data_IF_196357241247
#
_entry.id   IF_196357241247
#
_cell.length_a   1.000
_cell.length_b   1.000
_cell.length_c   1.000
_cell.angle_alpha   90.00
_cell.angle_beta   90.00
_cell.angle_gamma   90.00
#
_symmetry.space_group_name_H-M   'P 1'
#
loop_
_entity.id
_entity.type
_entity.pdbx_description
1 polymer ?
#
# COMPACT_ATOMS: atom_id res chain seq x y z
N UNK A 1 22.62 53.31 -33.37
CA UNK A 1 23.40 52.11 -31.83
C UNK A 1 23.20 52.20 -30.79
N UNK A 2 21.64 50.94 -30.96
CA UNK A 2 21.30 51.13 -29.71
C UNK A 2 21.94 49.53 -29.16
N UNK A 3 22.07 49.30 -27.78
CA UNK A 3 22.30 48.07 -27.55
C UNK A 3 21.37 46.93 -27.35
N UNK A 4 21.74 46.10 -27.90
CA UNK A 4 20.81 44.21 -27.77
C UNK A 4 20.81 43.73 -26.08
N UNK A 5 19.83 44.04 -25.81
CA UNK A 5 19.13 43.38 -24.50
C UNK A 5 19.88 42.50 -24.39
N UNK A 6 20.84 42.03 -22.94
CA UNK A 6 21.60 41.16 -22.54
C UNK A 6 21.06 39.64 -22.83
N UNK A 7 21.79 38.55 -23.33
CA UNK A 7 21.85 37.03 -23.52
C UNK A 7 21.84 36.97 -21.85
N UNK A 8 21.05 36.86 -21.37
CA UNK A 8 21.09 36.15 -19.77
C UNK A 8 21.40 34.55 -20.32
N UNK A 9 22.82 34.76 -20.40
CA UNK A 9 23.59 33.43 -20.58
C UNK A 9 23.68 32.37 -18.90
N UNK A 10 22.20 31.62 -18.75
CA UNK A 10 21.62 31.17 -17.63
C UNK A 10 23.00 30.14 -16.95
N UNK A 11 23.62 30.88 -16.20
CA UNK A 11 25.03 30.23 -15.45
C UNK A 11 24.42 29.23 -14.88
N UNK A 12 25.18 27.88 -15.15
CA UNK A 12 25.32 26.87 -14.30
C UNK A 12 24.87 27.18 -12.57
N UNK A 13 23.98 26.70 -12.27
CA UNK A 13 23.54 26.68 -10.53
C UNK A 13 24.96 26.08 -9.90
N UNK A 14 25.64 26.34 -8.85
CA UNK A 14 26.44 26.07 -8.25
C UNK A 14 25.32 25.40 -6.75
N UNK A 15 26.47 23.95 -6.70
CA UNK A 15 27.58 23.17 -6.87
C UNK A 15 27.66 22.26 -8.29
N UNK A 16 26.37 22.79 -8.91
CA UNK A 16 26.52 21.87 -9.94
C UNK A 16 27.20 22.18 -11.42
N UNK A 17 27.48 20.63 -11.96
CA UNK A 17 27.88 20.94 -13.29
C UNK A 17 27.20 20.70 -14.63
N UNK A 18 27.56 21.79 -15.73
CA UNK A 18 26.77 21.80 -16.84
C UNK A 18 27.42 21.38 -17.90
N UNK A 19 26.87 20.64 -18.75
CA UNK A 19 27.59 20.25 -19.84
C UNK A 19 26.48 20.14 -21.13
N UNK A 20 26.56 20.68 -22.31
CA UNK A 20 25.32 20.76 -22.86
C UNK A 20 24.21 21.21 -22.34
N UNK A 21 23.41 20.26 -22.70
CA UNK A 21 21.81 20.22 -22.12
C UNK A 21 21.71 19.17 -20.90
N UNK A 22 22.92 18.91 -20.50
CA UNK A 22 23.13 17.75 -19.19
C UNK A 22 23.69 18.81 -18.20
N UNK A 23 22.86 18.50 -16.53
CA UNK A 23 22.76 19.18 -15.59
C UNK A 23 23.41 18.70 -14.27
N UNK A 24 24.33 17.85 -13.90
CA UNK A 24 25.15 17.18 -12.69
C UNK A 24 24.81 17.82 -11.66
N UNK A 25 24.28 17.37 -10.23
CA UNK A 25 23.91 17.68 -9.16
C UNK A 25 24.17 17.11 -8.02
N UNK A 26 24.92 15.61 -8.10
CA UNK A 26 25.22 14.24 -7.42
C UNK A 26 26.06 14.46 -6.34
N UNK A 27 25.55 14.18 -5.49
CA UNK A 27 26.45 14.18 -4.16
C UNK A 27 26.62 15.24 -3.81
N UNK A 28 25.70 16.58 -4.11
CA UNK A 28 26.37 17.91 -3.58
C UNK A 28 25.23 18.68 -2.00
N UNK A 29 24.77 17.45 -1.56
CA UNK A 29 24.10 17.77 -0.06
C UNK A 29 23.11 18.77 -0.24
N UNK A 30 22.06 18.55 -1.13
CA UNK A 30 21.09 19.85 -2.03
C UNK A 30 19.72 19.33 -1.08
N UNK A 31 19.30 20.01 -0.58
CA UNK A 31 18.06 19.97 0.79
C UNK A 31 16.85 20.23 -1.04
N UNK A 32 17.29 21.01 -1.62
CA UNK A 32 16.10 21.48 -2.60
C UNK A 32 16.94 21.09 -4.52
N UNK A 33 15.94 21.75 -5.48
CA UNK A 33 16.43 21.50 -6.33
C UNK A 33 16.76 22.87 -6.45
N UNK A 34 18.26 22.97 -7.05
CA UNK A 34 18.56 24.41 -7.19
C UNK A 34 18.16 25.14 -8.42
N UNK A 35 17.99 26.66 -8.17
CA UNK A 35 17.18 28.03 -8.83
C UNK A 35 18.65 27.64 -9.95
N UNK A 36 17.98 28.12 -10.77
CA UNK A 36 18.62 28.39 -12.00
C UNK A 36 19.17 27.66 -13.00
N UNK A 37 18.89 26.34 -12.65
CA UNK A 37 18.98 25.23 -14.28
C UNK A 37 18.75 26.05 -15.43
N UNK A 38 19.61 25.66 -16.44
CA UNK A 38 19.22 26.32 -17.36
C UNK A 38 18.22 26.13 -18.08
N UNK A 39 17.45 26.20 -18.44
CA UNK A 39 15.81 26.02 -19.45
C UNK A 39 15.95 25.30 -20.67
N UNK A 40 17.13 24.87 -20.90
CA UNK A 40 17.42 23.87 -22.49
C UNK A 40 18.11 23.17 -21.88
N UNK A 41 17.71 22.40 -20.67
CA UNK A 41 18.42 20.92 -19.99
C UNK A 41 17.36 19.99 -19.86
N UNK A 42 18.05 19.20 -20.80
CA UNK A 42 17.52 17.65 -21.68
C UNK A 42 17.42 16.70 -20.34
N UNK A 43 18.58 16.66 -19.62
CA UNK A 43 18.60 15.37 -18.49
C UNK A 43 19.24 16.50 -17.42
N UNK A 44 18.18 15.91 -16.32
CA UNK A 44 19.09 16.40 -14.98
C UNK A 44 19.13 14.91 -13.86
N UNK A 45 20.51 15.15 -13.46
CA UNK A 45 20.90 14.42 -12.30
C UNK A 45 21.05 14.94 -10.91
N UNK A 46 20.11 14.82 -10.05
CA UNK A 46 20.07 14.99 -8.67
C UNK A 46 19.89 13.75 -7.70
N UNK A 47 20.49 12.62 -8.10
CA UNK A 47 21.04 11.31 -7.36
C UNK A 47 22.18 11.85 -5.67
N UNK A 48 21.76 11.25 -4.97
CA UNK A 48 22.70 11.49 -3.49
C UNK A 48 22.35 12.27 -2.96
N UNK A 49 21.61 13.20 -2.90
CA UNK A 49 21.14 14.31 -2.22
C UNK A 49 20.36 14.20 -0.93
N UNK A 50 19.58 15.48 -0.47
CA UNK A 50 19.15 15.63 0.73
C UNK A 50 17.47 16.48 0.59
N UNK A 51 17.04 16.20 -0.75
CA UNK A 51 16.13 16.57 -1.08
C UNK A 51 14.72 16.24 -0.06
N UNK A 52 13.89 16.48 0.24
CA UNK A 52 12.87 15.88 1.23
C UNK A 52 11.51 15.75 0.56
N UNK A 53 11.46 17.16 0.23
CA UNK A 53 9.83 17.86 -0.37
C UNK A 53 9.82 18.14 -2.21
N UNK A 54 9.57 17.93 -3.11
CA UNK A 54 9.13 18.76 -4.31
C UNK A 54 8.21 19.12 -4.16
N UNK A 55 7.90 20.38 -4.65
CA UNK A 55 6.96 21.05 -5.08
C UNK A 55 6.41 21.68 -6.40
N UNK A 56 5.95 22.31 -7.34
CA UNK A 56 5.12 22.94 -8.29
C UNK A 56 6.24 24.52 -8.62
N UNK A 57 7.17 24.85 -7.98
CA UNK A 57 8.39 25.38 -8.45
C UNK A 57 9.97 24.50 -8.60
N UNK A 58 9.87 23.23 -7.88
CA UNK A 58 10.64 22.46 -8.43
C UNK A 58 11.41 22.53 -9.49
N UNK A 59 11.07 22.30 -10.63
CA UNK A 59 11.25 21.92 -11.71
C UNK A 59 10.32 23.11 -13.14
N UNK A 60 9.84 24.45 -12.14
CA UNK A 60 9.90 25.54 -13.30
C UNK A 60 11.07 25.86 -14.16
N UNK A 61 10.19 25.60 -15.19
CA UNK A 61 10.62 26.17 -16.89
C UNK A 61 11.61 25.11 -17.52
N UNK A 62 11.38 24.08 -16.59
CA UNK A 62 12.28 22.59 -17.36
C UNK A 62 11.35 22.05 -18.01
N UNK A 63 10.71 22.55 -19.31
CA UNK A 63 10.01 21.89 -19.56
C UNK A 63 10.69 20.92 -21.00
N UNK A 64 11.86 21.32 -22.07
CA UNK A 64 12.07 20.37 -22.46
C UNK A 64 13.19 18.89 -21.56
N UNK A 65 13.00 18.69 -20.77
CA UNK A 65 13.59 17.38 -19.62
C UNK A 65 12.88 16.39 -20.22
N UNK A 66 13.93 15.66 -20.23
CA UNK A 66 13.46 13.97 -20.89
C UNK A 66 13.75 12.91 -20.06
N UNK A 67 15.02 13.58 -18.96
CA UNK A 67 15.44 11.96 -18.24
C UNK A 67 15.52 12.71 -16.97
N UNK A 68 14.88 12.57 -15.75
CA UNK A 68 15.10 13.22 -14.32
C UNK A 68 15.36 12.23 -14.03
N UNK A 69 16.56 12.37 -12.51
CA UNK A 69 16.86 11.29 -11.69
C UNK A 69 16.89 11.75 -10.21
N UNK A 70 15.86 11.38 -9.19
CA UNK A 70 16.16 12.09 -7.87
C UNK A 70 16.38 10.45 -7.42
N UNK A 71 17.25 9.55 -7.11
CA UNK A 71 17.72 8.65 -6.97
C UNK A 71 18.34 8.96 -5.71
N UNK A 72 17.78 8.01 -4.45
CA UNK A 72 18.77 8.01 -3.19
C UNK A 72 18.68 9.49 -2.86
N UNK A 73 17.44 10.44 -2.52
CA UNK A 73 17.21 11.18 -1.55
C UNK A 73 16.15 11.03 -0.68
N UNK A 74 16.45 11.03 0.50
CA UNK A 74 14.62 11.27 1.62
C UNK A 74 13.87 11.77 1.57
N UNK A 75 13.35 11.94 -0.32
CA UNK A 75 11.72 12.09 -0.50
C UNK A 75 10.54 11.39 0.37
N UNK A 76 9.82 12.11 0.85
CA UNK A 76 8.49 11.67 1.68
C UNK A 76 7.39 12.40 0.48
N UNK A 77 7.27 13.53 0.27
CA UNK A 77 6.57 14.21 -0.42
C UNK A 77 6.78 14.84 -1.60
N UNK A 78 5.74 14.61 -2.66
CA UNK A 78 5.72 14.67 -3.77
C UNK A 78 4.23 15.89 -3.60
N UNK A 79 4.39 17.10 -3.67
CA UNK A 79 2.87 18.07 -3.76
C UNK A 79 2.17 17.85 -5.19
N UNK A 80 0.96 17.94 -5.65
CA UNK A 80 0.70 18.41 -6.28
C UNK A 80 0.77 18.99 -7.77
N UNK A 81 1.05 18.96 -8.57
CA UNK A 81 1.25 19.62 -10.00
C UNK A 81 2.97 20.05 -10.08
N UNK A 82 4.00 19.11 -9.36
CA UNK A 82 5.76 19.47 -9.24
C UNK A 82 5.86 19.25 -10.41
N UNK A 83 5.28 17.89 -11.42
CA UNK A 83 5.62 17.82 -12.56
C UNK A 83 4.80 18.32 -13.86
N UNK A 84 3.46 19.14 -13.47
CA UNK A 84 2.66 19.28 -14.12
C UNK A 84 3.54 20.03 -15.58
N UNK A 85 4.41 20.75 -16.01
CA UNK A 85 5.57 21.45 -17.23
C UNK A 85 6.31 20.39 -17.99
N UNK A 86 6.31 19.33 -17.21
CA UNK A 86 7.48 18.42 -17.75
C UNK A 86 6.98 17.36 -18.86
N UNK A 87 6.14 17.95 -19.95
CA UNK A 87 5.71 17.28 -21.14
C UNK A 87 5.99 16.44 -21.73
N UNK A 88 7.05 16.57 -22.09
CA UNK A 88 8.26 15.96 -22.35
C UNK A 88 8.90 14.99 -21.80
N UNK A 89 8.92 14.09 -20.85
CA UNK A 89 9.98 14.16 -19.68
C UNK A 89 9.33 12.24 -19.99
N UNK A 90 10.85 11.60 -20.30
CA UNK A 90 9.91 10.02 -20.61
C UNK A 90 10.75 8.96 -19.40
N UNK A 91 11.70 9.55 -18.88
CA UNK A 91 12.05 8.54 -17.83
C UNK A 91 12.23 9.78 -16.93
N UNK A 92 11.60 8.72 -15.20
CA UNK A 92 11.44 9.53 -13.87
C UNK A 92 11.87 8.74 -13.07
N UNK A 93 13.10 8.95 -12.44
CA UNK A 93 13.48 7.85 -11.56
C UNK A 93 13.21 8.39 -9.96
N UNK A 94 12.47 7.96 -9.28
CA UNK A 94 12.51 8.45 -7.85
C UNK A 94 12.59 6.82 -6.94
N UNK A 95 14.09 6.47 -7.13
CA UNK A 95 14.32 5.05 -6.98
C UNK A 95 14.80 5.69 -5.39
N UNK A 96 15.09 4.36 -4.36
CA UNK A 96 15.47 4.70 -2.74
C UNK A 96 15.40 6.41 -2.62
N UNK A 97 14.05 5.97 -2.25
CA UNK A 97 13.35 7.56 -1.77
C UNK A 97 12.69 6.47 -0.32
N UNK A 98 11.84 8.02 0.47
CA UNK A 98 10.75 7.17 1.64
C UNK A 98 9.34 7.46 1.10
N UNK A 99 8.99 7.58 0.07
CA UNK A 99 7.45 7.62 -0.74
C UNK A 99 7.07 6.49 0.31
N UNK A 100 5.39 6.97 0.33
CA UNK A 100 4.59 5.72 1.27
C UNK A 100 3.41 5.95 0.65
N UNK A 101 2.88 6.56 -0.42
CA UNK A 101 1.62 6.29 -1.18
C UNK A 101 1.80 7.16 -2.56
N UNK A 102 1.29 6.53 -3.55
CA UNK A 102 1.27 7.26 -4.94
C UNK A 102 -0.46 7.83 -4.74
N UNK A 103 -0.28 9.12 -5.28
CA UNK A 103 -1.58 9.78 -5.50
C UNK A 103 -1.85 10.11 -6.85
N UNK A 104 -3.32 10.00 -6.81
CA UNK A 104 -4.04 10.14 -8.62
C UNK A 104 -3.37 11.88 -9.19
N UNK A 105 -2.56 13.00 -8.95
CA UNK A 105 -2.36 14.17 -8.72
C UNK A 105 -0.98 14.10 -9.12
N UNK A 106 -0.26 13.14 -8.32
CA UNK A 106 1.14 12.95 -8.74
C UNK A 106 1.95 13.11 -9.35
N UNK A 107 1.90 12.42 -10.85
CA UNK A 107 2.97 12.35 -12.31
C UNK A 107 1.31 13.33 -13.35
N UNK A 108 0.54 13.79 -12.83
CA UNK A 108 -0.40 15.13 -13.72
C UNK A 108 0.75 15.60 -14.80
N UNK A 109 0.87 15.48 -16.11
CA UNK A 109 1.57 16.47 -16.84
C UNK A 109 2.49 15.62 -17.76
N UNK A 110 3.01 14.48 -17.09
CA UNK A 110 4.38 14.02 -17.68
C UNK A 110 3.56 13.03 -19.05
N UNK A 111 2.90 13.68 -19.77
CA UNK A 111 2.35 13.05 -20.83
C UNK A 111 3.02 12.06 -21.95
N UNK A 112 4.17 12.07 -21.69
CA UNK A 112 5.10 11.67 -23.10
C UNK A 112 5.53 10.52 -21.97
N UNK A 113 5.36 10.05 -20.76
CA UNK A 113 6.21 9.21 -19.58
C UNK A 113 6.45 7.76 -20.12
N UNK A 114 7.26 7.21 -20.33
CA UNK A 114 7.51 5.74 -20.77
C UNK A 114 7.71 4.85 -19.91
N UNK A 115 9.09 5.36 -18.65
CA UNK A 115 9.38 4.25 -17.78
C UNK A 115 9.28 5.65 -16.20
N UNK A 116 8.85 4.41 -15.09
CA UNK A 116 8.42 5.14 -14.25
C UNK A 116 9.26 4.36 -12.90
N UNK A 117 10.16 5.16 -12.53
CA UNK A 117 11.00 3.99 -11.25
C UNK A 117 10.92 4.30 -9.99
N UNK A 118 10.30 3.37 -9.12
CA UNK A 118 9.50 3.27 -8.00
C UNK A 118 10.48 2.84 -7.07
N UNK A 119 11.11 1.82 -7.35
CA UNK A 119 11.19 1.04 -6.27
C UNK A 119 12.32 0.67 -5.38
N UNK A 120 12.64 0.24 -4.09
CA UNK A 120 13.17 0.93 -3.13
C UNK A 120 12.77 2.25 -2.29
N UNK A 121 11.09 1.70 -2.11
CA UNK A 121 10.43 3.12 -1.47
C UNK A 121 9.76 2.16 0.09
N UNK A 122 9.27 2.96 0.83
CA UNK A 122 7.36 2.85 1.58
C UNK A 122 6.59 2.58 1.07
N UNK A 123 6.39 2.27 -0.32
CA UNK A 123 4.92 2.64 -1.01
C UNK A 123 4.08 1.61 -0.01
N UNK A 124 3.44 1.78 0.24
CA UNK A 124 2.31 0.65 1.24
C UNK A 124 0.91 0.60 0.63
N UNK A 125 0.44 2.07 -0.11
CA UNK A 125 -1.25 2.14 -0.77
C UNK A 125 -1.12 2.87 -2.06
N UNK A 126 -1.67 1.51 -2.51
CA UNK A 126 -1.93 2.30 -3.99
C UNK A 126 -3.40 2.53 -4.73
N UNK A 127 -4.02 3.38 -4.99
CA UNK A 127 -5.33 3.81 -4.95
C UNK A 127 -5.66 4.02 -6.18
N UNK A 128 -7.22 3.46 -7.46
CA UNK A 128 -7.69 3.64 -8.03
C UNK A 128 -7.24 5.52 -8.37
N UNK A 129 -6.83 5.19 -9.91
CA UNK A 129 -6.51 6.89 -10.09
C UNK A 129 -5.04 7.21 -9.94
N UNK A 130 -4.33 6.78 -9.08
CA UNK A 130 -2.80 6.64 -8.72
C UNK A 130 -1.90 7.08 -9.56
N UNK A 131 -2.07 6.54 -11.04
CA UNK A 131 -1.53 6.66 -12.32
C UNK A 131 -2.26 7.55 -13.60
N UNK A 132 -3.29 8.56 -12.81
CA UNK A 132 -3.92 8.76 -14.08
C UNK A 132 -3.39 9.93 -14.45
N UNK A 133 -3.03 10.23 -16.05
CA UNK A 133 -2.38 10.84 -16.91
C UNK A 133 -1.23 10.62 -17.22
N UNK A 134 -0.46 9.45 -17.13
CA UNK A 134 1.33 8.79 -17.78
C UNK A 134 0.14 7.22 -18.72
N UNK A 135 -0.17 8.05 -19.63
CA UNK A 135 -1.17 6.90 -20.02
C UNK A 135 -0.42 5.80 -20.81
N UNK A 136 1.01 6.47 -21.13
CA UNK A 136 2.05 6.01 -21.92
C UNK A 136 3.16 5.21 -21.36
N UNK A 137 3.00 4.84 -20.01
CA UNK A 137 4.11 4.34 -19.45
C UNK A 137 3.86 2.74 -19.95
N UNK A 138 5.23 2.66 -20.58
CA UNK A 138 5.32 1.22 -20.99
C UNK A 138 6.02 0.35 -19.59
N UNK A 139 7.08 1.07 -18.89
CA UNK A 139 7.57 0.19 -17.56
C UNK A 139 7.51 0.91 -16.31
N UNK A 140 7.10 0.13 -15.61
CA UNK A 140 6.53 0.52 -14.32
C UNK A 140 7.26 0.01 -12.95
N UNK A 141 8.19 0.28 -12.19
CA UNK A 141 9.26 -0.46 -11.04
C UNK A 141 8.81 -0.21 -10.10
N UNK A 142 7.89 -1.01 -9.35
CA UNK A 142 7.72 -1.20 -7.74
C UNK A 142 8.07 -2.16 -6.78
N UNK A 143 9.02 -3.14 -6.95
CA UNK A 143 9.82 -3.84 -6.04
C UNK A 143 10.11 -3.20 -4.94
N UNK A 144 10.96 -4.03 -4.11
CA UNK A 144 11.12 -3.80 -2.92
C UNK A 144 10.27 -2.78 -2.18
N UNK A 145 9.08 -2.97 -1.78
CA UNK A 145 8.45 -1.58 -1.16
C UNK A 145 7.12 -2.66 -0.46
N UNK A 146 6.31 -1.55 0.20
CA UNK A 146 5.22 -1.83 0.90
C UNK A 146 4.31 -2.46 0.20
N UNK A 147 3.74 -2.43 -0.63
CA UNK A 147 2.30 -2.77 -1.29
C UNK A 147 1.36 -3.85 -0.80
N UNK A 148 0.68 -4.34 -0.15
CA UNK A 148 -0.07 -4.70 0.47
C UNK A 148 -1.54 -5.98 -0.16
N UNK A 149 -1.73 -5.29 -1.23
CA UNK A 149 -2.87 -5.66 -2.16
C UNK A 149 -2.76 -5.04 -3.50
N UNK A 150 -3.46 -6.16 -4.36
CA UNK A 150 -3.75 -5.62 -5.44
C UNK A 150 -4.94 -5.21 -5.88
N UNK A 151 -5.68 -4.08 -5.37
CA UNK A 151 -6.73 -4.19 -5.62
C UNK A 151 -7.50 -3.70 -7.02
N UNK A 152 -8.74 -3.36 -7.00
CA UNK A 152 -9.67 -2.92 -8.04
C UNK A 152 -9.11 -2.06 -9.22
N UNK A 153 -8.43 -2.09 -10.20
CA UNK A 153 -8.62 -1.09 -11.21
C UNK A 153 -7.42 0.18 -10.89
N UNK A 154 -6.07 -0.89 -10.31
CA UNK A 154 -5.06 0.14 -9.74
C UNK A 154 -4.21 0.68 -11.43
N UNK A 155 -4.16 -0.11 -12.21
CA UNK A 155 -3.49 0.05 -12.86
C UNK A 155 -3.82 0.33 -14.55
N UNK A 156 -5.23 0.29 -14.70
CA UNK A 156 -6.39 0.82 -15.78
C UNK A 156 -6.01 1.90 -16.55
N UNK A 157 -5.09 2.98 -15.92
CA UNK A 157 -4.72 3.89 -17.12
C UNK A 157 -3.29 4.00 -17.49
N UNK A 158 -2.94 2.62 -17.27
CA UNK A 158 -1.66 2.52 -17.73
C UNK A 158 -1.63 1.67 -18.92
N UNK A 159 -2.49 2.37 -20.47
CA UNK A 159 -2.73 1.71 -21.23
C UNK A 159 -1.96 1.19 -21.97
N UNK A 160 -0.03 1.61 -21.81
CA UNK A 160 0.93 1.22 -22.81
C UNK A 160 1.72 -0.02 -21.92
N UNK A 161 1.19 -0.35 -20.83
CA UNK A 161 2.15 -0.98 -20.25
C UNK A 161 2.32 -2.61 -20.38
N UNK A 162 3.93 -2.71 -20.75
CA UNK A 162 4.17 -4.15 -21.52
C UNK A 162 5.32 -4.49 -20.18
N UNK A 163 5.85 -3.93 -19.24
CA UNK A 163 6.57 -4.45 -18.06
C UNK A 163 6.03 -3.69 -17.06
N UNK A 164 5.73 -4.70 -15.58
CA UNK A 164 5.89 -4.33 -14.43
C UNK A 164 6.28 -5.22 -13.36
N UNK A 165 7.11 -4.57 -12.42
CA UNK A 165 7.89 -5.28 -11.52
C UNK A 165 7.45 -4.90 -10.21
N UNK A 166 6.59 -6.20 -9.29
CA UNK A 166 6.05 -6.08 -8.42
C UNK A 166 6.55 -6.77 -7.09
N UNK A 167 7.84 -7.43 -7.78
CA UNK A 167 8.50 -8.68 -6.50
C UNK A 167 8.87 -8.05 -5.54
N UNK A 168 9.23 -8.65 -4.12
CA UNK A 168 9.41 -8.27 -2.99
C UNK A 168 8.63 -7.15 -2.24
N UNK A 169 7.46 -7.51 -2.73
CA UNK A 169 6.66 -6.87 -1.89
C UNK A 169 5.98 -7.11 -0.44
N UNK A 170 4.64 -6.47 -0.44
CA UNK A 170 3.93 -7.05 0.96
C UNK A 170 2.64 -7.95 0.23
N UNK A 171 2.68 -8.15 -0.81
CA UNK A 171 0.90 -8.82 -1.57
C UNK A 171 0.34 -9.60 -1.05
N UNK A 172 -0.62 -9.68 -0.07
CA UNK A 172 -1.16 -11.02 0.41
C UNK A 172 -2.01 -11.51 -0.28
N UNK A 173 -2.93 -10.53 -1.72
CA UNK A 173 -4.16 -11.33 -2.45
C UNK A 173 -4.15 -10.19 -3.67
N UNK A 174 -4.94 -11.09 -4.37
CA UNK A 174 -5.37 -10.03 -5.62
C UNK A 174 -6.76 -10.57 -6.40
N UNK A 175 -7.40 -9.24 -6.27
CA UNK A 175 -8.53 -9.46 -6.54
C UNK A 175 -9.05 -9.73 -7.97
N UNK A 176 -9.90 -10.13 -8.57
CA UNK A 176 -10.91 -10.69 -9.67
C UNK A 176 -10.55 -8.91 -11.00
N UNK A 177 -11.05 -8.18 -10.69
CA UNK A 177 -10.45 -7.13 -11.46
C UNK A 177 -8.73 -6.98 -11.45
N UNK A 178 -7.87 -7.38 -10.59
CA UNK A 178 -6.72 -6.92 -11.13
C UNK A 178 -6.46 -8.28 -12.03
N UNK A 179 -7.39 -9.05 -12.43
CA UNK A 179 -6.33 -10.22 -13.11
C UNK A 179 -6.30 -10.12 -14.55
N UNK A 180 -6.53 -8.61 -15.26
CA UNK A 180 -6.37 -8.26 -16.26
C UNK A 180 -4.08 -7.93 -16.44
N UNK A 181 -3.85 -8.11 -15.21
CA UNK A 181 -2.35 -8.13 -14.59
C UNK A 181 -1.56 -9.37 -15.90
N UNK A 182 -2.61 -10.42 -15.49
CA UNK A 182 -1.65 -11.83 -15.97
C UNK A 182 -1.57 -11.43 -17.75
N UNK A 183 -1.56 -10.93 -18.65
CA UNK A 183 -1.70 -10.15 -19.79
C UNK A 183 -0.68 -9.40 -20.28
N UNK A 184 -0.01 -8.73 -19.35
CA UNK A 184 1.16 -8.47 -19.71
C UNK A 184 2.33 -9.20 -19.40
N UNK A 185 3.01 -8.70 -21.00
CA UNK A 185 4.00 -9.60 -21.37
C UNK A 185 5.20 -9.85 -20.47
N UNK A 186 5.65 -9.12 -19.64
CA UNK A 186 6.77 -8.77 -18.89
C UNK A 186 6.36 -8.92 -17.15
N UNK A 187 5.77 -9.08 -16.46
CA UNK A 187 5.11 -9.27 -15.05
C UNK A 187 6.03 -10.04 -14.25
N UNK A 188 6.70 -9.12 -13.02
CA UNK A 188 6.86 -10.27 -11.78
C UNK A 188 6.30 -9.26 -10.73
N UNK A 189 5.88 -10.73 -10.38
CA UNK A 189 5.81 -10.50 -8.89
C UNK A 189 5.67 -11.91 -7.48
N UNK A 190 6.84 -12.43 -7.72
CA UNK A 190 7.16 -13.42 -6.79
C UNK A 190 7.62 -12.45 -5.68
N UNK A 191 8.22 -13.70 -4.82
CA UNK A 191 8.53 -13.17 -3.28
C UNK A 191 7.46 -11.79 -2.75
N UNK A 192 6.33 -12.78 -3.06
CA UNK A 192 5.27 -11.61 -1.94
C UNK A 192 4.58 -13.14 -0.88
N UNK A 193 4.25 -12.16 0.19
CA UNK A 193 3.29 -13.25 1.45
C UNK A 193 1.97 -13.58 1.17
N UNK A 194 2.04 -14.09 -0.22
CA UNK A 194 0.52 -14.80 -1.02
C UNK A 194 -0.21 -15.56 -0.05
N UNK A 195 -1.31 -14.98 0.64
CA UNK A 195 -2.29 -15.75 1.45
C UNK A 195 -3.40 -16.84 0.42
N UNK A 196 -2.82 -17.75 0.64
CA UNK A 196 -3.88 -18.64 -0.15
C UNK A 196 -4.80 -19.67 0.42
N UNK A 197 -6.08 -18.52 0.88
CA UNK A 197 -6.93 -18.83 1.43
C UNK A 197 -8.63 -18.99 0.70
N UNK A 198 -9.36 -18.88 0.92
CA UNK A 198 -10.42 -18.68 0.13
C UNK A 198 -10.43 -17.23 -0.80
N UNK A 199 -10.11 -16.50 -0.55
CA UNK A 199 -10.09 -15.05 -1.11
C UNK A 199 -9.24 -15.33 -2.46
N UNK A 200 -8.64 -16.44 -2.67
CA UNK A 200 -7.89 -16.74 -3.69
C UNK A 200 -8.55 -17.43 -4.42
N UNK A 201 -9.99 -18.19 -4.36
CA UNK A 201 -10.80 -18.60 -5.22
C UNK A 201 -10.76 -18.73 -6.45
N UNK A 202 -11.04 -17.10 -6.79
CA UNK A 202 -11.34 -16.71 -7.65
C UNK A 202 -9.97 -16.39 -8.58
N UNK A 203 -8.91 -16.11 -8.17
CA UNK A 203 -7.67 -16.28 -8.23
C UNK A 203 -7.39 -17.41 -9.22
N UNK A 204 -7.36 -18.48 -8.26
CA UNK A 204 -7.02 -19.73 -8.35
C UNK A 204 -7.64 -20.45 -9.92
N UNK A 205 -9.37 -20.42 -10.16
CA UNK A 205 -10.19 -20.21 -11.03
C UNK A 205 -9.37 -20.27 -11.97
N UNK A 206 -8.96 -18.55 -12.08
CA UNK A 206 -8.63 -18.57 -13.07
C UNK A 206 -7.44 -18.28 -13.98
N UNK A 207 -6.21 -19.15 -12.78
CA UNK A 207 -5.18 -19.62 -13.51
C UNK A 207 -5.18 -20.52 -14.17
N UNK A 208 -6.38 -21.58 -13.73
CA UNK A 208 -6.52 -22.98 -14.84
C UNK A 208 -7.65 -22.89 -15.72
N UNK A 209 -8.11 -22.12 -16.14
CA UNK A 209 -8.77 -21.08 -17.73
C UNK A 209 -7.72 -20.38 -18.04
N UNK A 210 -6.15 -19.69 -17.75
CA UNK A 210 -6.00 -18.77 -18.32
C UNK A 210 -4.26 -19.51 -18.69
N UNK A 211 -4.02 -20.52 -19.26
CA UNK A 211 -2.82 -21.28 -18.99
C UNK A 211 -1.50 -20.30 -19.53
N UNK A 212 -1.84 -19.47 -20.64
CA UNK A 212 -0.34 -18.67 -21.57
C UNK A 212 -0.71 -17.38 -20.14
N UNK A 213 -0.74 -17.27 -18.87
CA UNK A 213 -1.06 -16.04 -18.04
C UNK A 213 0.81 -16.06 -17.45
N UNK A 214 1.00 -14.62 -17.47
CA UNK A 214 2.80 -14.62 -17.07
C UNK A 214 2.60 -14.99 -15.43
N UNK A 215 1.47 -14.60 -15.05
CA UNK A 215 1.50 -14.73 -13.83
C UNK A 215 1.49 -16.61 -13.16
N UNK A 216 1.05 -17.92 -13.38
CA UNK A 216 0.72 -18.37 -13.14
C UNK A 216 1.72 -19.69 -12.48
N UNK A 217 2.48 -19.32 -12.11
CA UNK A 217 4.30 -19.97 -11.65
C UNK A 217 4.93 -18.47 -10.62
N UNK A 218 3.88 -17.18 -10.20
CA UNK A 218 4.27 -16.66 -9.40
C UNK A 218 4.15 -16.49 -8.49
N UNK A 219 2.82 -16.88 -7.79
CA UNK A 219 1.97 -16.87 -7.24
C UNK A 219 2.22 -18.12 -6.18
N UNK A 220 3.20 -17.86 -4.84
CA UNK A 220 3.54 -19.40 -4.30
C UNK A 220 3.09 -18.58 -2.87
N UNK A 221 2.25 -19.53 -2.67
CA UNK A 221 1.94 -19.37 -0.91
C UNK A 221 2.78 -19.44 0.19
N UNK A 222 2.28 -18.12 0.82
CA UNK A 222 3.03 -17.62 2.17
C UNK A 222 2.38 -18.65 3.24
N UNK A 223 1.33 -18.51 3.04
CA UNK A 223 -0.06 -19.03 3.95
C UNK A 223 -1.40 -19.06 3.47
N UNK A 224 -2.09 -20.19 4.21
CA UNK A 224 -1.88 -20.74 5.61
C UNK A 224 -0.76 -21.81 5.84
N UNK A 225 -0.08 -22.28 6.58
CA UNK A 225 1.05 -22.77 7.05
C UNK A 225 1.16 -24.06 6.01
N UNK A 226 -0.02 -24.78 6.24
CA UNK A 226 -0.60 -25.73 5.42
C UNK A 226 -0.74 -26.22 4.16
N UNK A 227 -0.39 -24.77 3.40
CA UNK A 227 -0.28 -24.26 2.34
C UNK A 227 0.84 -23.95 2.14
N UNK A 228 1.83 -23.57 2.76
CA UNK A 228 3.00 -23.14 2.98
C UNK A 228 3.74 -23.57 1.60
N UNK A 229 4.28 -22.72 0.36
CA UNK A 229 5.30 -22.85 -0.22
C UNK A 229 4.82 -23.78 -1.61
N UNK A 230 3.44 -24.42 -1.69
CA UNK A 230 3.00 -24.90 -2.60
C UNK A 230 2.48 -23.38 -3.79
N UNK A 231 2.54 -23.61 -5.15
CA UNK A 231 1.71 -22.76 -6.10
C UNK A 231 0.45 -22.89 -6.03
N UNK A 232 -0.37 -21.70 -6.41
CA UNK A 232 -1.61 -21.62 -6.16
C UNK A 232 -2.81 -22.46 -7.30
N UNK A 233 -2.03 -22.38 -8.46
CA UNK A 233 -2.84 -23.47 -9.00
C UNK A 233 -2.95 -24.65 -9.13
N UNK A 234 -1.69 -25.26 -8.09
CA UNK A 234 -1.54 -27.11 -7.84
C UNK A 234 -2.76 -27.03 -6.63
N UNK A 235 -3.08 -25.94 -6.02
CA UNK A 235 -4.08 -26.24 -4.59
C UNK A 235 -5.26 -26.48 -5.14
N UNK A 236 -5.63 -27.57 -4.52
CA UNK A 236 -7.14 -28.21 -5.01
C UNK A 236 -8.39 -27.24 -4.70
N UNK A 237 -9.37 -26.47 -4.87
CA UNK A 237 -10.47 -26.12 -4.88
C UNK A 237 -10.76 -25.57 -3.43
N UNK A 238 -10.94 -27.33 -3.02
CA UNK A 238 -11.70 -27.41 -1.72
C UNK A 238 -10.84 -27.07 -0.35
N UNK A 239 -9.84 -26.53 -0.55
CA UNK A 239 -8.89 -25.82 0.15
C UNK A 239 -9.17 -24.80 0.02
N UNK A 240 -9.78 -24.05 -0.42
CA UNK A 240 -9.86 -22.23 -0.95
C UNK A 240 -11.57 -22.50 -0.31
N UNK A 241 -12.00 -22.55 0.54
CA UNK A 241 -13.27 -22.62 0.77
C UNK A 241 -13.28 -22.03 2.26
N UNK A 242 -14.26 -20.95 1.93
CA UNK A 242 -14.39 -19.76 3.49
C UNK A 242 -15.65 -21.03 3.73
N UNK A 243 -15.34 -21.24 5.28
CA UNK A 243 -16.13 -21.06 6.61
C UNK A 243 -16.77 -20.29 7.56
N UNK A 244 -17.58 -20.23 7.59
CA UNK A 244 -18.55 -18.88 7.81
C UNK A 244 -18.38 -18.95 9.81
N UNK A 245 -17.64 -18.20 10.66
CA UNK A 245 -17.69 -18.00 11.64
C UNK A 245 -18.39 -18.67 12.86
N UNK A 246 -18.31 -19.39 13.43
CA UNK A 246 -19.12 -19.83 14.73
C UNK A 246 -18.22 -19.48 15.86
N UNK A 247 -19.28 -18.51 16.82
CA UNK A 247 -18.37 -17.80 17.60
C UNK A 247 -19.14 -18.41 19.33
N UNK A 248 -18.35 -18.84 20.03
CA UNK A 248 -18.62 -19.27 21.45
C UNK A 248 -18.35 -18.17 22.60
N UNK A 249 -19.48 -17.66 23.33
CA UNK A 249 -19.56 -16.88 23.98
C UNK A 249 -19.84 -17.32 25.85
N UNK A 250 -18.83 -17.02 26.79
CA UNK A 250 -19.01 -17.56 27.86
C UNK A 250 -18.70 -16.73 28.80
N UNK A 251 -18.54 -16.78 30.30
CA UNK A 251 -18.30 -16.39 31.30
C UNK A 251 -18.70 -16.22 32.38
N UNK A 252 -18.22 -15.16 33.30
CA UNK A 252 -19.16 -14.89 34.65
C UNK A 252 -20.71 -14.42 33.99
N UNK A 253 -21.41 -14.92 34.78
CA UNK A 253 -22.95 -14.16 34.23
C UNK A 253 -23.72 -12.95 35.71
N UNK A 254 -22.43 -12.31 36.59
CA UNK A 254 -22.84 -11.52 37.76
C UNK A 254 -21.98 -10.49 37.79
N UNK A 255 -22.07 -9.46 37.91
CA UNK A 255 -20.83 -8.46 38.42
C UNK A 255 -20.17 -8.88 39.41
N UNK A 256 -18.98 -8.68 39.74
CA UNK A 256 -17.88 -8.53 40.43
C UNK A 256 -18.81 -7.58 41.99
N UNK A 257 -17.94 -7.40 42.85
CA UNK A 257 -18.43 -6.04 43.96
C UNK A 257 -17.33 -5.23 43.22
N UNK A 258 -17.95 -3.78 43.52
CA UNK A 258 -17.13 -3.08 42.72
C UNK A 258 -15.74 -2.71 43.25
N UNK A 259 -15.42 -2.22 42.05
CA UNK A 259 -13.92 -2.50 42.24
C UNK A 259 -13.48 -3.86 41.69
N UNK A 260 -14.07 -5.06 41.54
CA UNK A 260 -13.33 -6.11 40.41
C UNK A 260 -13.25 -6.50 39.26
N UNK A 261 -13.03 -7.58 39.19
CA UNK A 261 -12.55 -7.62 37.84
C UNK A 261 -13.92 -8.39 37.41
N UNK A 262 -14.20 -8.49 36.10
CA UNK A 262 -15.11 -9.64 35.03
C UNK A 262 -14.11 -10.08 33.99
N UNK A 263 -14.59 -11.44 34.18
CA UNK A 263 -14.01 -11.96 32.80
C UNK A 263 -15.05 -12.86 32.15
N UNK A 264 -14.74 -12.51 31.13
CA UNK A 264 -15.66 -13.52 29.87
C UNK A 264 -14.50 -13.70 29.09
N UNK A 265 -14.94 -15.23 27.96
CA UNK A 265 -14.36 -15.80 26.96
C UNK A 265 -15.11 -15.70 25.68
N UNK A 266 -14.43 -15.05 24.94
CA UNK A 266 -14.77 -15.11 23.35
C UNK A 266 -14.02 -16.04 22.26
N UNK A 267 -14.47 -17.03 21.96
CA UNK A 267 -13.65 -18.13 20.81
C UNK A 267 -14.52 -18.14 19.42
N UNK A 268 -13.77 -17.89 18.75
CA UNK A 268 -14.57 -17.74 17.49
C UNK A 268 -13.59 -18.70 16.39
N UNK A 269 -14.23 -20.33 15.66
CA UNK A 269 -13.69 -20.42 14.78
C UNK A 269 -14.07 -20.79 13.40
N UNK A 270 -13.00 -20.40 12.19
CA UNK A 270 -13.63 -20.20 10.93
C UNK A 270 -12.35 -20.01 10.37
N UNK A 271 -12.73 -20.26 8.87
CA UNK A 271 -11.62 -20.03 7.63
C UNK A 271 -12.05 -19.14 6.88
N UNK A 272 -11.24 -18.02 6.17
CA UNK A 272 -10.30 -17.18 7.63
C UNK A 272 -10.42 -17.26 8.61
N UNK A 273 -9.64 -17.69 9.31
CA UNK A 273 -9.42 -16.82 10.29
C UNK A 273 -10.47 -15.71 11.20
N UNK A 274 -11.53 -15.73 11.98
CA UNK A 274 -12.23 -14.21 12.10
C UNK A 274 -11.57 -13.45 12.88
N UNK A 275 -11.86 -12.48 12.45
CA UNK A 275 -10.97 -11.33 13.63
C UNK A 275 -12.63 -11.15 14.54
N UNK A 276 -12.31 -10.84 15.69
CA UNK A 276 -13.21 -10.34 16.84
C UNK A 276 -13.31 -9.63 17.03
N UNK A 277 -14.85 -8.86 17.73
CA UNK A 277 -15.20 -7.30 17.99
C UNK A 277 -16.08 -8.05 19.06
N UNK A 278 -15.57 -7.10 20.19
CA UNK A 278 -16.12 -7.34 21.66
C UNK A 278 -17.17 -5.32 21.73
N UNK A 279 -18.50 -5.97 21.71
CA UNK A 279 -19.03 -4.62 22.33
C UNK A 279 -19.63 -5.08 23.51
N UNK A 280 -18.95 -4.13 24.27
CA UNK A 280 -19.43 -3.66 26.00
C UNK A 280 -20.92 -3.82 26.46
N UNK A 281 -20.97 -3.88 27.34
CA UNK A 281 -22.65 -3.29 27.49
C UNK A 281 -22.92 -1.80 27.66
N UNK A 282 -22.01 -1.42 27.64
CA UNK A 282 -21.72 0.18 27.65
C UNK A 282 -21.82 0.89 25.78
N UNK A 283 -21.91 -0.41 24.99
CA UNK A 283 -21.69 -0.26 23.81
C UNK A 283 -20.29 0.34 23.05
N UNK A 284 -19.22 -0.34 24.08
CA UNK A 284 -18.01 0.29 23.46
C UNK A 284 -17.39 -0.43 22.48
N UNK A 285 -16.69 -0.42 21.81
CA UNK A 285 -16.64 -1.49 20.70
C UNK A 285 -14.86 -1.79 20.98
N UNK A 286 -14.57 -3.15 21.55
CA UNK A 286 -13.32 -3.58 21.93
C UNK A 286 -12.69 -4.69 20.93
N UNK A 287 -11.68 -4.05 20.24
CA UNK A 287 -10.79 -4.94 19.19
C UNK A 287 -9.20 -5.40 20.09
N UNK A 288 -8.58 -6.56 19.42
CA UNK A 288 -7.38 -6.37 20.35
C UNK A 288 -6.09 -5.26 20.53
N UNK A 289 -6.43 -4.62 19.29
CA UNK A 289 -5.51 -3.53 18.83
C UNK A 289 -6.43 -2.01 19.57
N UNK A 290 -7.55 -2.37 19.83
CA UNK A 290 -8.06 -0.91 20.93
C UNK A 290 -8.52 -1.02 22.12
N UNK A 291 -7.55 -2.37 22.37
CA UNK A 291 -7.38 -2.53 24.06
C UNK A 291 -7.43 -1.29 24.88
N UNK A 292 -8.24 -1.23 25.96
CA UNK A 292 -7.39 -0.07 27.09
C UNK A 292 -7.16 -0.36 28.34
N UNK A 293 -7.09 0.47 29.34
CA UNK A 293 -6.78 0.11 31.29
C UNK A 293 -8.28 -0.36 31.41
N UNK A 294 -9.14 -0.24 30.73
CA UNK A 294 -10.77 -0.60 31.14
C UNK A 294 -11.10 -2.12 30.85
N UNK A 295 -10.96 -1.99 30.13
CA UNK A 295 -11.35 -3.38 28.93
C UNK A 295 -10.11 -3.68 27.79
N UNK A 296 -9.91 -4.89 28.15
CA UNK A 296 -8.86 -5.47 27.10
C UNK A 296 -9.74 -6.54 26.66
N UNK A 297 -9.35 -6.78 25.14
CA UNK A 297 -9.50 -8.24 24.85
C UNK A 297 -8.13 -8.92 23.71
N UNK A 298 -7.94 -9.84 24.52
CA UNK A 298 -6.54 -10.63 24.21
C UNK A 298 -6.65 -11.62 23.10
N UNK A 299 -5.78 -11.98 22.41
CA UNK A 299 -5.29 -12.91 21.23
C UNK A 299 -6.01 -14.34 21.27
N UNK A 300 -6.08 -14.55 22.67
CA UNK A 300 -6.57 -15.96 22.71
C UNK A 300 -8.05 -15.67 23.42
N UNK A 301 -8.88 -14.59 22.89
CA UNK A 301 -10.08 -14.34 23.36
C UNK A 301 -10.54 -14.36 24.78
N UNK A 302 -9.60 -13.87 25.38
CA UNK A 302 -10.35 -13.30 26.97
C UNK A 302 -10.30 -12.03 27.01
N UNK A 303 -11.73 -11.59 27.11
CA UNK A 303 -12.58 -10.06 27.82
C UNK A 303 -12.27 -10.24 29.14
N UNK A 304 -11.58 -8.73 29.73
CA UNK A 304 -11.11 -8.45 30.84
C UNK A 304 -11.66 -7.11 31.23
N UNK A 305 -12.83 -7.16 31.81
CA UNK A 305 -13.20 -5.70 32.44
C UNK A 305 -12.47 -5.43 33.90
N UNK A 306 -11.69 -4.09 33.61
CA UNK A 306 -11.90 -4.13 35.62
C UNK A 306 -12.15 -2.31 35.89
N UNK A 307 -11.86 -2.67 37.27
CA UNK A 307 -12.75 -1.90 37.66
C UNK A 307 -14.11 -1.40 37.88
N UNK A 308 -15.39 -2.76 38.11
CA UNK A 308 -16.29 -3.00 37.64
C UNK A 308 -17.11 -2.13 38.56
N UNK A 309 -18.32 -1.39 38.00
CA UNK A 309 -18.90 -0.89 37.85
C UNK A 309 -20.54 -0.89 38.47
N UNK A 310 -21.78 -0.38 39.01
CA UNK A 310 -22.93 -1.12 38.48
C UNK A 310 -23.41 -0.87 36.84
N UNK A 311 -22.82 0.36 35.83
CA UNK A 311 -22.87 0.28 34.90
C UNK A 311 -22.74 -0.63 33.58
N UNK A 312 -21.48 -1.88 34.21
CA UNK A 312 -20.94 -2.79 33.08
C UNK A 312 -22.08 -3.84 33.03
N UNK A 313 -23.33 -3.86 33.88
CA UNK A 313 -24.05 -4.51 33.75
C UNK A 313 -25.17 -4.44 32.50
N UNK A 314 -25.10 -5.63 31.74
CA UNK A 314 -26.14 -5.22 30.47
C UNK A 314 -25.50 -6.57 29.71
N UNK A 315 -26.06 -6.93 27.98
CA UNK A 315 -25.50 -7.49 27.25
C UNK A 315 -24.14 -7.02 26.52
N UNK A 316 -23.42 -7.93 26.81
CA UNK A 316 -22.17 -8.20 25.81
C UNK A 316 -22.33 -8.66 24.91
N UNK A 317 -21.29 -8.23 23.68
CA UNK A 317 -21.76 -8.55 22.16
C UNK A 317 -20.31 -8.98 21.76
N UNK A 318 -20.19 -10.39 21.52
CA UNK A 318 -18.81 -11.12 20.60
C UNK A 318 -19.38 -11.16 19.32
N UNK A 319 -18.71 -10.31 18.25
CA UNK A 319 -19.00 -10.83 17.10
C UNK A 319 -17.77 -11.48 16.28
N UNK A 320 -17.45 -11.95 15.41
CA UNK A 320 -16.40 -12.49 14.66
C UNK A 320 -16.80 -12.33 13.58
N UNK A 321 -16.09 -11.86 12.46
CA UNK A 321 -16.15 -11.67 11.12
C UNK A 321 -15.08 -12.34 10.10
N UNK A 322 -15.03 -12.93 9.21
CA UNK A 322 -13.92 -12.97 8.37
C UNK A 322 -14.69 -12.82 6.72
N UNK A 323 -13.79 -13.01 5.69
CA UNK A 323 -14.36 -13.36 4.50
C UNK A 323 -15.45 -14.10 3.66
N UNK A 324 -15.93 -14.76 4.60
CA UNK A 324 -17.44 -16.00 4.08
C UNK A 324 -18.57 -15.19 5.43
N UNK A 325 -18.02 -14.30 5.78
CA UNK A 325 -19.08 -13.52 6.46
C UNK A 325 -19.34 -13.51 7.96
N UNK A 326 -20.29 -13.39 9.09
CA UNK A 326 -19.91 -12.99 10.61
C UNK A 326 -21.32 -13.87 10.97
N UNK A 327 -20.31 -13.55 12.22
CA UNK A 327 -21.52 -14.39 13.46
C UNK A 327 -21.05 -13.83 15.12
N UNK A 328 -22.17 -13.94 16.02
CA UNK A 328 -22.14 -13.51 17.16
C UNK A 328 -22.83 -14.57 17.89
N UNK A 329 -22.48 -13.60 19.49
CA UNK A 329 -23.36 -14.43 20.55
C UNK A 329 -23.83 -13.69 21.28
N UNK A 330 -24.43 -13.50 22.20
CA UNK A 330 -24.58 -12.59 23.45
C UNK A 330 -24.26 -12.93 24.65
N UNK A 331 -23.71 -12.42 25.49
CA UNK A 331 -23.55 -12.95 27.34
C UNK A 331 -23.86 -11.94 28.05
N UNK A 332 -25.12 -12.21 29.08
CA UNK A 332 -25.78 -10.99 29.64
C UNK A 332 -25.36 -11.11 31.21
N UNK A 333 -24.47 -10.07 31.96
CA UNK A 333 -24.42 -10.12 33.07
C UNK A 333 -25.01 -9.28 33.96
N UNK A 334 -25.58 -9.60 34.96
CA UNK A 334 -26.44 -9.54 36.03
C UNK A 334 -25.71 -8.51 37.04
N UNK A 335 -26.40 -7.86 37.11
CA UNK A 335 -25.92 -6.07 38.64
C UNK A 335 -25.82 -7.63 39.76
N UNK A 336 -24.76 -7.18 40.61
CA UNK A 336 -24.56 -7.81 41.84
C UNK A 336 -25.78 -7.22 42.75
N UNK A 337 -26.52 -8.26 43.19
CA UNK A 337 -27.53 -7.73 44.02
C UNK A 337 -27.59 -7.77 45.82
N UNK A 338 -25.83 -7.67 46.27
CA UNK A 338 -25.47 -7.63 47.39
C UNK A 338 -24.53 -6.60 47.89
#
# INVERSE_FOLDING_TARGET
MTPFPFCNAQTCPTPCQCTNTYVFCTENQLTDVPTGIPSDTVRLFLENNDIQTLGPTSFLNLGLLEWLTLTNNPIDTILPNTFLKLENLTNLYLTENNLTAVTGNMFRGMVKLTQLHLYRNQIGSLQQGSFAGITEVEELYLYENAITSLGDFLFDDLRSLTKLYLQDNLISTITSNAFVLGDIPNLEMTNNPWECDCSMQAASLWLRLNTASTIKNQIVCAAPENLRGRILDDVVLERLLCTLPSVQFYGDDILPGSGGMLSLQCTAEGFPVPEITVTTARGENVTVESSSEDVTLRSDGAVVVFNVSKEDAGSYVCMASNAAGFAFATWTVAPNVT
#
